data_IF_272042510784
#
_entry.id   IF_272042510784
#
_cell.length_a   1.000
_cell.length_b   1.000
_cell.length_c   1.000
_cell.angle_alpha   90.00
_cell.angle_beta   90.00
_cell.angle_gamma   90.00
#
_symmetry.space_group_name_H-M   'P 1'
#
loop_
_entity.id
_entity.type
_entity.pdbx_description
1 polymer ?
#
# COMPACT_ATOMS: atom_id res chain seq x y z
N UNK A 1 -30.31 4.67 14.82
CA UNK A 1 -28.84 3.70 15.20
C UNK A 1 -28.19 4.49 13.92
N UNK A 2 -27.03 4.33 13.83
CA UNK A 2 -25.79 5.05 13.40
C UNK A 2 -24.89 3.23 12.69
N UNK A 3 -24.70 2.87 11.51
CA UNK A 3 -24.44 2.13 11.53
C UNK A 3 -22.79 1.80 11.41
N UNK A 4 -22.45 1.16 11.95
CA UNK A 4 -20.68 0.56 12.38
C UNK A 4 -20.08 0.43 11.10
N UNK A 5 -18.59 0.28 10.84
CA UNK A 5 -18.11 0.55 9.70
C UNK A 5 -18.58 -1.11 8.91
N UNK A 6 -18.40 -1.88 10.13
CA UNK A 6 -18.07 -3.53 9.85
C UNK A 6 -19.72 -3.46 9.44
N UNK A 7 -20.47 -2.98 9.90
CA UNK A 7 -22.28 -3.54 9.44
C UNK A 7 -22.38 -3.12 7.82
N UNK A 8 -21.78 -1.60 7.83
CA UNK A 8 -21.79 -1.35 6.27
C UNK A 8 -20.84 -2.02 5.50
N UNK A 9 -19.78 -2.91 5.42
CA UNK A 9 -19.06 -3.37 4.57
C UNK A 9 -20.20 -5.02 4.81
N UNK A 10 -20.34 -5.34 5.74
CA UNK A 10 -21.40 -6.62 5.54
C UNK A 10 -22.35 -6.59 4.66
N UNK A 11 -23.47 -5.62 4.91
CA UNK A 11 -24.36 -5.33 3.64
C UNK A 11 -24.15 -5.00 2.44
N UNK A 12 -22.97 -4.26 2.02
CA UNK A 12 -22.66 -4.49 0.70
C UNK A 12 -22.06 -5.61 0.42
N UNK A 13 -21.35 -6.33 1.03
CA UNK A 13 -21.00 -7.94 0.66
C UNK A 13 -21.89 -9.00 0.64
N UNK A 14 -23.12 -8.50 1.08
CA UNK A 14 -24.76 -9.23 1.86
C UNK A 14 -25.37 -9.06 0.10
N UNK A 15 -24.77 -8.01 -0.72
CA UNK A 15 -25.60 -7.03 -1.76
C UNK A 15 -27.09 -6.90 -0.69
N UNK A 16 -27.05 -6.11 0.20
CA UNK A 16 -27.71 -5.66 0.56
C UNK A 16 -27.33 -3.55 0.23
N UNK A 17 -28.32 -2.82 0.65
CA UNK A 17 -28.04 -1.65 0.82
C UNK A 17 -27.84 -0.84 1.78
N UNK A 18 -26.79 -0.72 2.43
CA UNK A 18 -25.82 0.37 3.66
C UNK A 18 -26.37 1.30 3.45
N UNK A 19 -26.17 2.09 5.03
CA UNK A 19 -26.53 3.69 5.66
C UNK A 19 -26.35 4.66 3.70
N UNK A 20 -25.07 3.86 3.50
CA UNK A 20 -24.12 4.99 2.34
C UNK A 20 -23.32 3.80 1.87
N UNK A 21 -22.57 4.12 0.83
CA UNK A 21 -21.47 3.28 -0.46
C UNK A 21 -20.18 3.26 0.43
N UNK A 22 -19.78 2.15 1.56
CA UNK A 22 -18.72 2.02 2.17
C UNK A 22 -17.60 2.37 1.48
N UNK A 23 -16.45 3.25 2.20
CA UNK A 23 -14.99 3.59 1.37
C UNK A 23 -14.10 3.12 2.32
N UNK A 24 -13.22 2.58 1.17
CA UNK A 24 -12.01 1.84 0.44
C UNK A 24 -11.07 2.94 0.71
N UNK A 25 -9.90 3.53 1.90
CA UNK A 25 -8.62 4.24 1.06
C UNK A 25 -7.91 3.72 2.29
N UNK A 26 -6.78 3.01 1.34
CA UNK A 26 -5.62 2.59 2.17
C UNK A 26 -6.15 1.20 2.81
N UNK A 27 -7.29 0.27 2.27
CA UNK A 27 -7.16 -1.03 2.79
C UNK A 27 -6.29 -2.35 2.22
N UNK A 28 -5.94 -1.61 1.39
CA UNK A 28 -4.91 -2.29 -0.18
C UNK A 28 -3.80 -1.37 -0.08
N UNK A 29 -2.32 -1.92 -0.79
CA UNK A 29 -1.98 -0.78 -1.98
C UNK A 29 -2.55 -0.36 -3.07
N UNK A 30 -3.72 -1.17 -3.42
CA UNK A 30 -4.54 -0.51 -5.16
C UNK A 30 -5.42 0.42 -4.44
N UNK A 31 -5.81 0.68 -3.25
CA UNK A 31 -6.94 1.37 -2.85
C UNK A 31 -6.28 2.39 -2.10
N UNK A 32 -4.88 2.63 -2.15
CA UNK A 32 -4.08 3.79 -1.28
C UNK A 32 -3.81 4.90 -2.38
N UNK A 33 -2.61 5.57 -2.22
CA UNK A 33 -2.77 6.84 -2.72
C UNK A 33 -1.33 7.01 -2.48
N UNK A 34 -0.62 7.68 -3.89
CA UNK A 34 0.99 7.84 -4.21
C UNK A 34 1.60 8.34 -2.63
N UNK A 35 2.49 8.40 -2.51
CA UNK A 35 3.61 9.10 -0.99
C UNK A 35 3.59 10.40 -1.67
N UNK A 36 3.82 10.87 -3.17
CA UNK A 36 3.62 12.29 -3.50
C UNK A 36 2.38 12.74 -3.43
N UNK A 37 1.30 12.12 -3.66
CA UNK A 37 -0.39 11.88 -3.42
C UNK A 37 -0.17 12.85 -2.05
N UNK A 38 -0.26 11.45 -0.94
CA UNK A 38 -0.23 12.05 0.32
C UNK A 38 0.71 12.92 1.06
N UNK A 39 1.74 13.29 0.64
CA UNK A 39 2.03 14.35 1.66
C UNK A 39 1.07 15.99 0.84
N UNK A 40 0.68 15.97 -0.11
CA UNK A 40 0.14 17.00 -0.29
C UNK A 40 -1.21 16.76 0.25
N UNK A 41 -1.62 15.72 0.38
CA UNK A 41 -2.91 15.64 1.20
C UNK A 41 -2.78 15.64 2.80
N UNK A 42 -1.75 16.07 2.98
CA UNK A 42 -1.84 15.93 4.20
C UNK A 42 -1.32 17.57 4.73
N UNK A 43 -0.71 18.01 3.70
CA UNK A 43 -0.26 19.23 4.03
C UNK A 43 -1.34 20.51 3.72
N UNK A 44 -2.80 20.03 2.92
CA UNK A 44 -4.09 20.52 2.41
C UNK A 44 -4.64 19.72 3.72
N UNK A 45 -4.59 19.08 4.29
CA UNK A 45 -5.36 18.57 6.08
C UNK A 45 -4.74 19.38 6.97
N UNK A 46 -3.27 19.84 6.88
CA UNK A 46 -2.79 20.48 7.96
C UNK A 46 -2.47 19.15 9.21
N UNK A 47 -2.39 17.95 8.62
CA UNK A 47 -1.67 16.75 9.24
C UNK A 47 -0.20 16.68 9.14
N UNK A 48 0.80 16.48 10.66
CA UNK A 48 1.92 16.98 10.33
C UNK A 48 2.36 15.10 10.79
N UNK A 49 1.67 14.38 10.35
CA UNK A 49 2.54 12.91 10.91
C UNK A 49 3.48 12.29 9.92
N UNK A 50 4.23 11.60 10.53
CA UNK A 50 5.08 10.83 10.06
C UNK A 50 4.40 10.39 8.66
N UNK A 51 4.53 10.44 7.06
CA UNK A 51 4.68 9.21 6.30
C UNK A 51 4.92 7.60 6.57
N UNK A 52 3.76 6.93 6.70
CA UNK A 52 4.13 5.46 6.51
C UNK A 52 3.87 5.04 5.17
N UNK A 53 5.35 3.82 4.62
CA UNK A 53 5.58 3.37 3.62
C UNK A 53 4.74 1.65 3.58
N UNK A 54 3.16 1.84 2.85
CA UNK A 54 2.66 0.61 2.68
C UNK A 54 3.65 -0.07 1.69
N UNK A 55 3.72 0.49 0.50
CA UNK A 55 4.55 -0.04 -0.53
C UNK A 55 5.47 0.83 -0.99
N UNK A 56 6.79 -0.15 -1.40
CA UNK A 56 7.89 0.70 -1.99
C UNK A 56 7.85 0.56 -3.18
N UNK A 57 7.45 -0.71 -4.00
CA UNK A 57 6.99 -0.81 -5.22
C UNK A 57 6.56 -0.14 -5.87
N UNK A 58 5.02 -0.41 -5.51
CA UNK A 58 3.78 0.57 -5.98
C UNK A 58 3.78 2.06 -5.56
N UNK A 59 5.13 2.66 -4.84
CA UNK A 59 5.14 4.11 -4.06
C UNK A 59 4.02 4.39 -3.36
N UNK A 60 3.48 3.95 -2.94
CA UNK A 60 2.07 4.57 -1.89
C UNK A 60 2.27 4.21 -0.33
N UNK A 61 1.21 5.20 0.24
CA UNK A 61 1.42 5.25 1.84
C UNK A 61 0.70 4.73 2.64
N UNK A 62 0.77 4.24 3.40
CA UNK A 62 -0.23 4.03 4.64
C UNK A 62 -0.90 4.94 5.11
N UNK A 63 -2.25 5.20 4.87
CA UNK A 63 -2.74 6.37 5.32
C UNK A 63 -3.04 6.74 6.92
N UNK A 64 -2.74 7.32 7.66
CA UNK A 64 -3.04 8.02 9.12
C UNK A 64 -4.16 7.41 9.58
N UNK A 65 -3.90 7.12 10.70
CA UNK A 65 -5.59 6.91 11.62
C UNK A 65 -6.08 8.11 11.42
N UNK A 66 -6.02 9.46 11.66
CA UNK A 66 -6.37 10.75 11.51
C UNK A 66 -7.39 11.07 10.60
N UNK A 67 -6.46 10.64 9.64
CA UNK A 67 -6.90 10.88 8.50
C UNK A 67 -8.38 9.94 7.93
N UNK A 68 -8.23 8.25 8.25
CA UNK A 68 -9.12 7.64 7.59
C UNK A 68 -10.38 7.97 8.39
N UNK A 69 -10.18 7.95 9.86
CA UNK A 69 -11.46 8.69 10.23
C UNK A 69 -11.65 10.10 9.98
N UNK A 70 -11.57 11.11 9.63
CA UNK A 70 -11.65 12.09 8.83
C UNK A 70 -12.80 11.52 8.09
N UNK A 71 -11.90 11.02 6.69
CA UNK A 71 -12.89 10.94 5.67
C UNK A 71 -13.85 9.85 5.72
N UNK A 72 -14.23 8.97 7.19
CA UNK A 72 -15.04 8.06 7.71
C UNK A 72 -14.79 6.51 7.00
N UNK A 73 -13.51 5.89 6.80
CA UNK A 73 -13.37 4.89 6.31
C UNK A 73 -13.45 3.88 6.71
N UNK A 74 -13.99 2.61 5.83
CA UNK A 74 -15.20 1.52 6.49
C UNK A 74 -14.11 0.43 6.56
N UNK A 75 -12.43 0.77 6.04
CA UNK A 75 -11.55 -0.49 5.98
C UNK A 75 -10.60 -0.49 6.92
N UNK A 76 -9.75 -1.21 7.33
CA UNK A 76 -8.46 -0.74 7.78
C UNK A 76 -7.57 -1.80 7.15
N UNK A 77 -6.14 -1.64 6.59
CA UNK A 77 -5.12 -2.72 5.79
C UNK A 77 -5.02 -3.57 7.20
N UNK A 78 -3.89 -4.43 6.62
CA UNK A 78 -3.65 -6.14 7.55
C UNK A 78 -2.88 -6.30 6.79
N UNK A 79 -1.63 -6.15 7.29
CA UNK A 79 -0.25 -6.01 6.55
C UNK A 79 0.69 -7.65 7.05
N UNK A 80 0.86 -8.80 6.41
CA UNK A 80 1.56 -9.91 6.96
C UNK A 80 2.82 -9.18 7.22
N UNK A 81 3.46 -9.42 8.98
CA UNK A 81 4.95 -9.31 9.21
C UNK A 81 6.20 -9.76 7.98
N UNK A 82 7.28 -9.25 7.93
CA UNK A 82 8.06 -9.97 7.07
C UNK A 82 8.13 -11.01 7.92
N UNK A 83 8.64 -12.20 6.84
CA UNK A 83 8.62 -13.39 7.35
C UNK A 83 10.41 -13.56 7.98
N UNK A 84 10.90 -14.64 8.71
CA UNK A 84 11.86 -15.04 9.13
C UNK A 84 12.48 -15.53 8.20
N UNK A 85 14.20 -14.43 8.24
CA UNK A 85 14.79 -14.58 7.74
C UNK A 85 14.49 -13.56 6.05
N UNK A 86 13.66 -12.80 5.72
CA UNK A 86 13.82 -12.05 4.88
C UNK A 86 14.14 -11.07 5.07
N UNK A 87 15.36 -10.00 4.49
CA UNK A 87 15.68 -8.78 4.64
C UNK A 87 15.25 -7.75 3.31
N UNK A 88 14.49 -6.88 3.53
CA UNK A 88 14.44 -5.55 2.31
C UNK A 88 15.36 -5.09 2.55
N UNK A 89 16.58 -4.72 1.39
CA UNK A 89 17.80 -3.76 1.98
C UNK A 89 17.68 -2.90 0.72
N UNK A 90 18.18 -1.36 0.44
CA UNK A 90 18.48 -0.48 -0.55
C UNK A 90 19.66 -0.79 -1.06
N UNK A 91 20.12 -1.20 -2.17
CA UNK A 91 21.60 -1.13 -2.82
C UNK A 91 22.31 0.60 -3.23
N UNK A 92 21.16 1.45 -3.55
CA UNK A 92 21.37 2.88 -3.89
C UNK A 92 19.85 3.48 -3.68
N UNK A 93 20.47 4.58 -3.92
CA UNK A 93 18.53 5.52 -4.06
C UNK A 93 18.06 5.14 -5.01
N UNK A 94 18.34 4.26 -6.09
CA UNK A 94 17.08 4.02 -6.87
C UNK A 94 16.73 2.52 -7.36
N UNK A 95 17.82 1.57 -6.11
CA UNK A 95 17.76 0.42 -6.35
C UNK A 95 17.52 -0.45 -5.03
N UNK A 96 16.13 -1.48 -5.24
CA UNK A 96 15.92 -2.17 -4.24
C UNK A 96 15.33 -3.69 -4.24
N UNK A 97 15.91 -4.40 -3.13
CA UNK A 97 15.79 -5.73 -3.27
C UNK A 97 14.91 -5.80 -2.27
N UNK A 98 13.96 -6.83 -2.79
CA UNK A 98 12.66 -6.95 -1.36
C UNK A 98 13.30 -8.43 -0.83
N UNK A 99 12.25 -8.79 0.46
CA UNK A 99 12.44 -9.96 0.91
C UNK A 99 12.27 -10.91 0.44
N UNK A 100 12.46 -11.51 -1.31
CA UNK A 100 12.17 -12.44 -2.01
C UNK A 100 13.42 -12.39 -2.76
N UNK A 101 14.15 -11.68 -2.89
CA UNK A 101 15.31 -11.91 -3.35
C UNK A 101 15.34 -10.99 -4.88
N UNK A 102 13.89 -10.30 -5.44
CA UNK A 102 13.86 -9.43 -6.58
C UNK A 102 14.16 -8.37 -6.12
N UNK A 103 15.12 -7.72 -7.41
CA UNK A 103 15.93 -6.55 -7.46
C UNK A 103 14.27 -5.78 -8.26
N UNK A 104 14.45 -5.15 -8.03
CA UNK A 104 13.46 -3.72 -8.40
C UNK A 104 14.25 -2.21 -8.59
N UNK A 105 14.39 -1.63 -9.62
CA UNK A 105 14.84 -0.46 -10.07
C UNK A 105 13.98 0.46 -10.20
N UNK A 106 14.04 1.99 -9.93
CA UNK A 106 12.73 2.95 -10.06
C UNK A 106 13.23 3.49 -11.61
N UNK A 107 12.02 3.70 -11.90
CA UNK A 107 12.11 4.51 -13.33
C UNK A 107 12.47 5.89 -13.59
N UNK A 108 12.79 6.48 -14.12
CA UNK A 108 13.38 7.45 -14.48
C UNK A 108 12.29 8.85 -15.14
N UNK A 109 11.55 7.60 -15.74
CA UNK A 109 10.31 8.65 -16.55
C UNK A 109 8.54 8.49 -16.11
N UNK A 110 8.86 8.00 -14.75
CA UNK A 110 7.28 7.48 -13.99
C UNK A 110 7.14 9.03 -13.54
N UNK A 111 6.17 9.94 -13.79
CA UNK A 111 5.16 10.77 -12.82
C UNK A 111 5.52 10.39 -11.45
N UNK A 112 5.08 9.34 -10.75
CA UNK A 112 5.14 8.80 -9.77
C UNK A 112 6.36 7.67 -9.09
N UNK A 113 7.48 7.76 -10.04
CA UNK A 113 8.55 7.19 -9.21
C UNK A 113 8.52 5.65 -9.54
N UNK A 114 7.73 4.77 -9.88
CA UNK A 114 7.34 3.41 -9.93
C UNK A 114 8.67 2.53 -9.83
N UNK A 115 8.93 1.39 -9.30
CA UNK A 115 10.33 0.62 -9.08
C UNK A 115 9.45 -0.46 -10.89
N UNK A 116 10.51 -0.56 -11.56
CA UNK A 116 10.25 -2.20 -11.81
C UNK A 116 11.19 -3.11 -12.02
N UNK A 117 10.70 -3.83 -12.07
CA UNK A 117 11.32 -5.66 -11.82
C UNK A 117 12.63 -5.83 -12.67
N UNK A 118 13.86 -5.86 -12.22
CA UNK A 118 14.93 -5.92 -13.24
C UNK A 118 15.92 -7.35 -12.81
N UNK A 119 15.56 -8.35 -11.54
CA UNK A 119 16.25 -9.43 -11.44
C UNK A 119 15.19 -9.84 -9.92
N UNK A 120 15.67 -11.63 -10.29
CA UNK A 120 15.00 -12.12 -9.66
C UNK A 120 15.66 -13.63 -9.42
N UNK A 121 15.26 -14.66 -8.22
CA UNK A 121 15.29 -15.98 -7.85
C UNK A 121 15.33 -16.57 -9.45
N UNK A 122 13.87 -16.75 -10.09
CA UNK A 122 13.68 -17.35 -11.29
C UNK A 122 14.33 -16.52 -12.32
N UNK A 123 15.06 -15.47 -12.43
CA UNK A 123 14.78 -14.82 -13.98
C UNK A 123 16.29 -15.28 -14.53
N UNK A 124 15.97 -15.87 -15.72
CA UNK A 124 16.83 -16.48 -16.44
C UNK A 124 17.47 -18.08 -16.13
N UNK A 125 16.96 -18.45 -14.53
CA UNK A 125 17.21 -19.74 -14.23
C UNK A 125 16.29 -20.88 -14.74
N UNK A 126 17.08 -21.99 -14.61
CA UNK A 126 16.94 -23.01 -14.90
C UNK A 126 15.99 -23.70 -13.60
N UNK A 127 14.24 -23.55 -13.43
CA UNK A 127 13.86 -23.80 -12.39
C UNK A 127 13.85 -25.60 -12.75
N UNK A 128 14.78 -26.23 -11.60
CA UNK A 128 14.56 -28.25 -11.35
C UNK A 128 13.51 -28.19 -10.51
N UNK A 129 12.81 -28.48 -10.85
CA UNK A 129 11.76 -29.39 -9.62
C UNK A 129 12.68 -30.79 -9.26
N UNK A 130 13.00 -30.74 -8.33
CA UNK A 130 13.74 -31.86 -7.56
C UNK A 130 12.08 -32.67 -6.67
#
# INVERSE_FOLDING_TARGET
>A
MSWTHRERILAALNHEEPDRVPIDFGGAEFTSITLAGYEKLKKYMGVDEPTDVMSIIHTCAHPAESILEQFGVDTRNVQPSAYEGGVDHWIDDNTYIDTFNVLWKRTEKAVDQHFLHQDGPFHGGKLTVE
#
